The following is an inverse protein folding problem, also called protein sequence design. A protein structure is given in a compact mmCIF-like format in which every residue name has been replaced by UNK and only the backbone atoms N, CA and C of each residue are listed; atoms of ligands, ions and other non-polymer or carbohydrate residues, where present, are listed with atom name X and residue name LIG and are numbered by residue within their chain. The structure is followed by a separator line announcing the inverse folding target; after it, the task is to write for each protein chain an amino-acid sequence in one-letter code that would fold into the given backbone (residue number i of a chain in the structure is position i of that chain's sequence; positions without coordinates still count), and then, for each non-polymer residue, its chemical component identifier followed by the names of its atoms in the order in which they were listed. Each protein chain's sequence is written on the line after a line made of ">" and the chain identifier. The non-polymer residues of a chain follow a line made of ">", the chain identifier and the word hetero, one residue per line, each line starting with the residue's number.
data_IF_246033895595
#
_entry.id   IF_246033895595
#
_cell.length_a   1.000
_cell.length_b   1.000
_cell.length_c   1.000
_cell.angle_alpha   90.00
_cell.angle_beta   90.00
_cell.angle_gamma   90.00
#
_symmetry.space_group_name_H-M   'P 1'
#
loop_
_entity.id
_entity.type
_entity.pdbx_description
1 polymer ?
#
# COMPACT_ATOMS: atom_id res chain seq x y z
N UNK A 1 31.21 15.46 0.85
CA UNK A 1 31.48 14.74 -0.18
C UNK A 1 29.81 15.25 -0.99
N UNK A 2 29.72 15.51 -2.15
CA UNK A 2 28.68 15.80 -3.19
C UNK A 2 28.32 14.60 -3.31
N UNK A 3 27.24 14.03 -3.42
CA UNK A 3 26.27 12.91 -3.72
C UNK A 3 25.26 13.92 -4.99
N UNK A 4 25.16 13.26 -6.11
CA UNK A 4 23.77 13.80 -7.02
C UNK A 4 22.85 13.31 -6.70
N UNK A 5 21.90 14.33 -5.92
CA UNK A 5 20.93 13.71 -5.39
C UNK A 5 19.56 14.11 -6.23
N UNK A 6 18.65 13.01 -6.65
CA UNK A 6 17.80 12.54 -7.63
C UNK A 6 16.48 12.81 -7.40
N UNK A 7 15.73 13.84 -7.89
CA UNK A 7 14.38 14.08 -7.13
C UNK A 7 13.08 13.21 -7.91
N UNK A 8 12.70 12.29 -6.75
CA UNK A 8 11.24 11.84 -7.07
C UNK A 8 10.11 12.68 -7.33
N UNK A 9 9.47 12.98 -8.37
CA UNK A 9 8.33 13.41 -8.78
C UNK A 9 7.17 11.98 -8.23
N UNK A 10 6.47 12.56 -6.76
CA UNK A 10 5.79 12.10 -6.29
C UNK A 10 4.06 12.64 -7.32
N UNK A 11 3.51 11.97 -7.97
CA UNK A 11 2.04 12.00 -8.50
C UNK A 11 0.98 11.90 -7.42
N UNK A 12 0.84 13.25 -7.15
CA UNK A 12 -0.18 13.54 -6.04
C UNK A 12 -1.17 12.75 -6.32
N UNK A 13 -1.63 12.26 -7.22
CA UNK A 13 -2.65 11.52 -8.08
C UNK A 13 -2.76 9.98 -8.22
N UNK A 14 -3.52 9.27 -7.64
CA UNK A 14 -4.06 7.95 -7.93
C UNK A 14 -3.42 7.53 -9.74
N UNK A 15 -3.24 6.43 -10.16
CA UNK A 15 -3.04 5.88 -11.48
C UNK A 15 -4.58 5.18 -12.20
N UNK A 16 -4.21 5.86 -13.13
CA UNK A 16 -5.70 5.80 -13.77
C UNK A 16 -6.90 4.59 -13.64
N UNK A 17 -6.06 3.25 -13.56
CA UNK A 17 -6.77 2.04 -12.96
C UNK A 17 -7.52 2.09 -11.69
N UNK A 18 -6.58 2.83 -10.27
CA UNK A 18 -7.04 2.51 -9.45
C UNK A 18 -8.23 3.79 -9.15
N UNK A 19 -8.17 4.91 -10.12
CA UNK A 19 -9.28 5.77 -10.25
C UNK A 19 -10.63 5.38 -10.66
N UNK A 20 -10.27 4.66 -11.52
CA UNK A 20 -11.42 4.05 -12.62
C UNK A 20 -12.19 2.93 -11.46
N UNK A 21 -10.94 2.69 -11.07
CA UNK A 21 -11.54 1.04 -9.85
C UNK A 21 -12.57 1.72 -8.59
N UNK A 22 -12.30 2.79 -8.05
CA UNK A 22 -12.72 3.78 -6.84
C UNK A 22 -13.99 4.07 -7.57
N UNK A 23 -13.91 4.76 -8.47
CA UNK A 23 -15.29 5.01 -9.42
C UNK A 23 -16.44 4.10 -9.44
N UNK A 24 -15.91 2.87 -9.83
CA UNK A 24 -17.02 1.60 -9.70
C UNK A 24 -17.36 0.48 -8.47
N UNK A 25 -16.28 0.64 -7.25
CA UNK A 25 -16.52 0.20 -6.12
C UNK A 25 -17.33 1.21 -5.22
N UNK A 26 -17.45 2.63 -5.54
CA UNK A 26 -18.51 3.67 -5.40
C UNK A 26 -19.76 4.05 -5.90
N UNK A 27 -19.77 3.26 -6.88
CA UNK A 27 -20.73 3.76 -8.33
C UNK A 27 -21.03 4.81 -8.47
N UNK A 28 -19.82 5.82 -8.38
CA UNK A 28 -20.10 7.35 -8.54
C UNK A 28 -20.24 7.78 -7.58
N UNK A 29 -20.68 7.15 -6.19
CA UNK A 29 -21.41 8.23 -5.30
C UNK A 29 -20.12 8.58 -4.82
N UNK A 30 -20.33 9.52 -3.72
CA UNK A 30 -19.66 10.08 -2.66
C UNK A 30 -19.54 9.03 -1.16
N UNK A 31 -18.40 8.21 -1.10
CA UNK A 31 -18.64 7.98 0.01
C UNK A 31 -18.90 8.41 1.44
N UNK A 32 -19.06 10.04 2.11
CA UNK A 32 -19.23 10.46 2.96
C UNK A 32 -21.13 11.11 2.08
N UNK A 33 -21.25 11.72 1.51
CA UNK A 33 -22.40 12.40 1.32
C UNK A 33 -23.58 11.14 0.76
N UNK A 34 -23.00 10.69 0.16
CA UNK A 34 -23.67 9.44 -0.53
C UNK A 34 -24.33 9.98 -1.73
N UNK A 35 -24.03 11.39 -2.23
CA UNK A 35 -24.29 11.94 -3.64
C UNK A 35 -23.48 12.04 -4.91
N UNK A 36 -24.46 11.29 -5.97
CA UNK A 36 -23.95 11.04 -7.01
C UNK A 36 -24.47 12.17 -8.25
N UNK A 37 -23.45 13.27 -8.94
CA UNK A 37 -23.62 14.03 -9.47
C UNK A 37 -22.66 13.83 -10.96
N UNK A 38 -23.20 13.86 -12.18
CA UNK A 38 -22.24 14.05 -13.65
C UNK A 38 -22.65 15.29 -13.84
N UNK A 39 -21.55 15.27 -15.25
CA UNK A 39 -21.70 16.47 -15.96
C UNK A 39 -22.96 16.39 -16.86
N UNK A 40 -23.43 17.45 -17.70
CA UNK A 40 -24.23 16.77 -19.35
C UNK A 40 -23.41 16.05 -19.77
N UNK A 41 -21.88 15.67 -20.31
CA UNK A 41 -21.20 14.89 -20.79
C UNK A 41 -20.92 13.21 -20.55
N UNK A 42 -21.07 13.50 -18.90
CA UNK A 42 -20.78 11.80 -18.39
C UNK A 42 -20.21 12.36 -17.37
N UNK A 43 -19.33 12.92 -17.25
CA UNK A 43 -18.33 13.41 -16.14
C UNK A 43 -18.81 13.56 -14.63
N UNK A 44 -18.33 12.78 -13.95
CA UNK A 44 -18.25 12.64 -12.31
C UNK A 44 -17.75 13.25 -11.73
N UNK A 45 -18.29 13.97 -10.96
CA UNK A 45 -17.90 15.28 -10.13
C UNK A 45 -16.97 14.56 -9.08
N UNK A 46 -17.75 13.51 -8.50
CA UNK A 46 -16.78 12.85 -7.35
C UNK A 46 -14.88 12.23 -8.06
N UNK A 47 -14.75 12.82 -7.07
CA UNK A 47 -12.67 12.34 -7.32
C UNK A 47 -12.15 11.30 -6.25
N UNK A 48 -10.97 10.97 -6.72
CA UNK A 48 -10.73 9.56 -5.96
C UNK A 48 -9.29 10.21 -4.99
N UNK A 49 -9.89 9.85 -3.52
CA UNK A 49 -9.05 11.14 -2.92
C UNK A 49 -8.20 9.68 -1.73
N UNK A 50 -7.02 10.11 -1.26
CA UNK A 50 -5.76 9.15 -0.52
C UNK A 50 -6.27 9.00 0.84
N UNK A 51 -6.57 8.34 1.44
CA UNK A 51 -6.72 8.08 3.07
C UNK A 51 -5.21 8.76 3.44
N UNK A 52 -4.17 7.31 3.12
CA UNK A 52 -3.23 7.85 3.35
C UNK A 52 -2.80 8.67 2.54
N UNK A 53 -1.92 9.73 2.57
CA UNK A 53 -1.65 10.75 1.34
C UNK A 53 -0.66 10.06 0.74
N UNK A 54 -0.26 10.14 -0.43
CA UNK A 54 0.45 10.18 -1.22
C UNK A 54 1.74 10.76 -1.04
N UNK A 55 1.51 12.06 -1.22
CA UNK A 55 3.19 12.87 -0.63
C UNK A 55 3.52 12.30 1.04
N UNK A 56 2.80 11.31 1.69
CA UNK A 56 3.58 10.77 2.89
C UNK A 56 3.67 9.40 2.64
N UNK A 57 3.84 8.82 1.50
CA UNK A 57 4.13 7.00 1.23
C UNK A 57 2.94 6.40 0.88
N UNK A 58 1.98 7.08 1.17
CA UNK A 58 0.79 6.15 0.98
C UNK A 58 0.53 5.59 -0.67
N UNK A 59 0.38 3.90 -0.34
CA UNK A 59 0.41 3.38 -1.48
C UNK A 59 -0.94 3.73 -2.39
N UNK A 60 -1.10 3.39 -3.68
CA UNK A 60 -2.07 3.99 -4.96
C UNK A 60 -2.28 2.20 -4.58
N UNK A 61 -3.70 2.40 -4.04
CA UNK A 61 -4.71 1.31 -4.18
C UNK A 61 -5.49 1.60 -3.31
N UNK A 62 -7.16 0.89 -3.97
CA UNK A 62 -8.12 1.05 -3.48
C UNK A 62 -8.61 1.42 -1.91
N UNK A 63 -7.90 0.32 -1.31
CA UNK A 63 -8.26 0.35 0.30
C UNK A 63 -7.72 1.02 1.18
N UNK A 64 -6.85 2.29 0.34
CA UNK A 64 -5.93 3.95 0.57
C UNK A 64 -7.34 4.54 -0.29
N UNK A 65 -8.33 4.48 -0.62
CA UNK A 65 -8.70 5.32 -1.38
C UNK A 65 -10.12 5.30 -0.83
N UNK A 66 -10.70 6.47 -1.02
CA UNK A 66 -12.07 7.06 -1.09
C UNK A 66 -12.67 7.42 -2.64
N UNK A 67 -13.97 7.49 -2.80
CA UNK A 67 -14.63 8.45 -3.60
C UNK A 67 -15.56 9.32 -3.14
N UNK A 68 -14.28 10.23 -3.82
CA UNK A 68 -15.62 11.71 -2.45
C UNK A 68 -15.94 12.95 -3.60
N UNK A 69 -16.93 13.79 -3.43
CA UNK A 69 -17.45 14.73 -4.07
C UNK A 69 -16.51 15.58 -3.23
N UNK A 70 -16.21 16.79 -4.17
CA UNK A 70 -15.11 18.30 -3.90
C UNK A 70 -14.84 18.63 -2.27
N UNK A 71 -16.54 18.87 -2.18
CA UNK A 71 -16.63 19.31 -0.36
C UNK A 71 -16.18 18.56 0.38
N UNK A 72 -16.35 17.27 0.37
CA UNK A 72 -16.45 16.30 1.04
C UNK A 72 -14.67 15.78 1.04
N UNK A 73 -14.26 15.66 0.12
CA UNK A 73 -12.40 15.84 -0.12
C UNK A 73 -12.19 16.98 0.09
N UNK A 74 -12.02 17.99 0.14
CA UNK A 74 -11.59 19.15 0.91
C UNK A 74 -12.02 19.03 1.88
N UNK A 75 -12.68 18.74 2.96
CA UNK A 75 -13.21 18.56 3.92
C UNK A 75 -12.26 16.99 4.32
N UNK A 76 -11.63 16.24 3.99
CA UNK A 76 -11.13 15.06 4.25
C UNK A 76 -9.79 15.46 4.20
N UNK A 77 -9.03 16.51 3.78
CA UNK A 77 -7.68 16.31 3.32
C UNK A 77 -7.37 17.99 4.28
N UNK A 78 -8.13 18.43 4.44
CA UNK A 78 -8.23 19.74 5.71
C UNK A 78 -8.26 19.12 6.89
N UNK A 79 -8.60 18.17 7.27
CA UNK A 79 -8.69 17.48 8.80
C UNK A 79 -10.34 17.81 9.02
N UNK A 80 -10.46 18.20 8.65
CA UNK A 80 -12.43 18.17 8.59
C UNK A 80 -13.82 17.09 8.95
N UNK A 81 -13.23 16.31 8.52
CA UNK A 81 -13.55 14.51 8.08
C UNK A 81 -12.30 14.16 8.20
N UNK A 82 -12.23 12.73 9.36
CA UNK A 82 -12.17 11.02 9.13
C UNK A 82 -12.48 9.63 9.26
N UNK A 83 -12.25 9.08 9.38
CA UNK A 83 -13.07 7.78 9.67
C UNK A 83 -12.52 6.97 10.90
N UNK A 84 -12.86 6.34 11.77
CA UNK A 84 -12.82 5.10 12.72
C UNK A 84 -12.38 4.03 12.03
N UNK A 85 -11.69 3.03 12.66
CA UNK A 85 -11.94 1.77 12.43
C UNK A 85 -12.45 1.00 11.89
N UNK A 86 -14.19 1.18 12.07
CA UNK A 86 -14.80 0.82 11.69
C UNK A 86 -15.62 1.47 10.80
N UNK A 87 -14.70 2.25 9.66
CA UNK A 87 -15.49 2.65 8.61
C UNK A 87 -16.76 4.05 9.05
N UNK A 88 -16.42 4.42 10.16
CA UNK A 88 -17.50 5.67 10.74
C UNK A 88 -16.94 6.98 10.39
N UNK A 89 -17.63 7.70 9.99
CA UNK A 89 -17.33 9.36 10.01
C UNK A 89 -16.80 9.88 10.97
N UNK A 90 -15.65 11.00 11.60
CA UNK A 90 -15.67 11.42 12.74
C UNK A 90 -15.54 12.66 12.14
N UNK A 91 -15.92 13.90 12.75
CA UNK A 91 -15.62 15.40 12.64
C UNK A 91 -14.67 15.93 13.45
N UNK A 92 -13.97 16.85 12.90
CA UNK A 92 -13.30 17.84 13.51
C UNK A 92 -14.23 18.74 14.68
N UNK A 93 -13.52 18.96 16.22
CA UNK A 93 -14.74 20.19 16.99
C UNK A 93 -14.16 21.09 17.32
N UNK A 94 -14.21 21.72 16.36
CA UNK A 94 -14.05 23.50 15.96
C UNK A 94 -15.28 24.19 15.89
N UNK A 95 -16.34 24.13 16.85
CA UNK A 95 -17.29 25.08 16.59
C UNK A 95 -16.69 26.54 15.91
N UNK A 96 -15.19 26.91 16.62
CA UNK A 96 -15.55 28.69 16.34
C UNK A 96 -14.83 28.66 14.27
N UNK A 97 -14.59 27.40 14.17
CA UNK A 97 -14.43 27.81 12.18
C UNK A 97 -15.45 27.41 11.39
N UNK A 98 -15.60 28.59 10.37
CA UNK A 98 -16.61 28.53 9.36
C UNK A 98 -16.83 27.59 8.44
N UNK A 99 -17.76 26.64 8.82
CA UNK A 99 -17.82 25.32 8.35
C UNK A 99 -17.95 24.47 8.80
N UNK A 100 -17.86 23.89 10.17
CA UNK A 100 -18.37 23.05 10.86
C UNK A 100 -19.62 21.91 10.97
N UNK A 101 -20.88 23.45 11.04
CA UNK A 101 -22.16 22.89 10.48
C UNK A 101 -21.95 21.94 9.25
N UNK A 102 -21.95 21.95 8.32
CA UNK A 102 -21.46 21.58 6.88
C UNK A 102 -21.37 20.07 7.38
N UNK A 103 -20.41 19.41 7.95
CA UNK A 103 -19.81 18.65 8.65
C UNK A 103 -20.27 17.36 9.06
N UNK A 104 -20.77 18.05 10.63
CA UNK A 104 -20.89 17.76 11.60
C UNK A 104 -22.16 17.19 11.11
N UNK A 105 -23.67 17.05 10.37
CA UNK A 105 -24.28 16.63 9.90
C UNK A 105 -24.06 14.70 9.43
N UNK A 106 -22.69 14.68 9.47
CA UNK A 106 -21.82 13.10 9.01
C UNK A 106 -21.48 12.46 10.16
N UNK A 107 -21.43 13.07 11.28
CA UNK A 107 -20.92 12.60 12.53
C UNK A 107 -21.32 11.35 12.97
N UNK A 108 -20.72 10.74 13.38
CA UNK A 108 -20.86 8.60 13.57
C UNK A 108 -21.46 7.88 12.42
N UNK A 109 -22.05 8.81 11.16
CA UNK A 109 -22.72 7.98 10.00
C UNK A 109 -21.45 7.23 9.38
N UNK A 110 -21.80 5.76 8.60
CA UNK A 110 -21.34 4.92 8.14
C UNK A 110 -20.74 5.32 7.06
N UNK A 111 -19.97 5.59 6.20
CA UNK A 111 -19.76 5.88 5.07
C UNK A 111 -20.44 4.92 4.01
N UNK A 112 -20.76 5.21 2.90
CA UNK A 112 -21.17 4.44 1.76
C UNK A 112 -19.83 3.04 1.18
N UNK A 113 -20.73 1.97 1.52
CA UNK A 113 -19.51 0.68 1.30
C UNK A 113 -19.19 0.71 -0.04
N UNK A 114 -18.33 0.15 -0.35
CA UNK A 114 -17.85 -0.11 -1.66
C UNK A 114 -18.62 -1.72 -1.95
N UNK A 115 -19.02 -1.96 -3.54
CA UNK A 115 -19.93 -3.04 -3.71
C UNK A 115 -18.78 -3.90 -3.33
N UNK A 116 -17.82 -4.15 -3.59
CA UNK A 116 -16.58 -4.94 -3.15
C UNK A 116 -15.79 -5.35 -1.25
N UNK A 117 -16.58 -6.11 -0.42
CA UNK A 117 -16.25 -5.68 0.96
C UNK A 117 -14.72 -6.11 1.45
N UNK A 118 -14.12 -6.92 0.47
CA UNK A 118 -12.63 -7.12 0.82
C UNK A 118 -12.10 -5.79 0.18
N UNK A 119 -12.30 -4.73 -0.19
CA UNK A 119 -11.36 -3.61 -0.83
C UNK A 119 -11.93 -2.45 -0.11
N UNK A 120 -12.31 -2.55 1.13
CA UNK A 120 -12.63 -1.57 2.13
C UNK A 120 -11.96 -0.61 2.77
N UNK A 121 -11.90 0.86 2.84
CA UNK A 121 -10.84 0.80 3.29
C UNK A 121 -9.88 0.39 4.67
N UNK A 122 -8.71 -0.19 4.37
CA UNK A 122 -8.25 -0.68 5.39
C UNK A 122 -7.81 0.24 7.03
N UNK A 123 -7.92 -0.15 7.70
CA UNK A 123 -8.11 0.63 9.53
C UNK A 123 -6.55 1.26 9.86
N UNK A 124 -5.80 1.00 9.31
CA UNK A 124 -3.74 1.24 8.88
C UNK A 124 -3.79 2.57 8.21
N UNK A 125 -4.98 2.76 7.37
CA UNK A 125 -4.84 4.24 6.41
C UNK A 125 -5.52 5.12 7.36
N UNK A 126 -6.19 4.90 7.68
CA UNK A 126 -7.45 5.27 8.54
C UNK A 126 -7.50 6.28 9.69
N UNK A 127 -6.08 5.41 10.51
CA UNK A 127 -4.93 5.72 11.62
C UNK A 127 -4.24 6.70 11.10
N UNK A 128 -3.50 6.55 10.61
CA UNK A 128 -2.48 7.38 9.91
C UNK A 128 -3.03 8.51 9.42
N UNK A 129 -4.23 8.35 8.66
CA UNK A 129 -4.94 9.67 8.41
C UNK A 129 -5.80 10.72 9.84
N UNK A 130 -5.80 10.03 10.52
CA UNK A 130 -6.63 10.67 12.28
C UNK A 130 -5.18 11.22 12.75
N UNK A 131 -4.20 10.51 12.73
CA UNK A 131 -2.84 11.34 13.31
C UNK A 131 -2.62 12.22 12.67
N UNK A 132 -2.46 12.18 11.25
CA UNK A 132 -1.91 13.67 10.28
C UNK A 132 -2.65 14.45 10.76
N UNK A 133 -4.34 14.30 10.62
CA UNK A 133 -5.29 15.50 10.45
C UNK A 133 -5.31 15.83 12.12
N UNK A 134 -4.96 15.20 13.08
CA UNK A 134 -5.39 15.29 14.54
C UNK A 134 -5.96 15.01 15.48
N UNK A 135 -7.24 14.09 14.88
CA UNK A 135 -8.10 13.65 15.81
C UNK A 135 -7.75 12.41 16.64
N UNK A 136 -5.76 11.87 16.39
CA UNK A 136 -5.38 11.26 17.46
C UNK A 136 -4.00 11.55 17.42
N UNK A 137 -3.40 11.33 18.85
CA UNK A 137 -2.41 11.60 19.22
C UNK A 137 -1.40 10.65 18.12
N UNK A 138 -0.26 10.99 18.34
CA UNK A 138 0.96 10.72 17.44
C UNK A 138 1.89 10.01 18.86
N UNK A 139 2.15 9.15 18.72
CA UNK A 139 2.08 7.89 20.04
C UNK A 139 3.75 7.45 19.88
N UNK A 140 4.92 7.64 21.40
CA UNK A 140 6.14 6.84 20.53
C UNK A 140 5.95 5.56 19.76
N UNK A 141 6.30 5.12 19.02
CA UNK A 141 6.57 3.86 18.22
C UNK A 141 5.57 3.24 17.12
N UNK A 142 5.21 4.92 16.79
CA UNK A 142 4.08 5.00 15.65
C UNK A 142 5.18 5.61 14.52
N UNK A 143 4.66 4.62 13.33
CA UNK A 143 5.51 4.28 12.17
C UNK A 143 4.30 4.77 11.21
N UNK A 144 4.62 6.17 11.32
CA UNK A 144 3.90 7.04 10.10
C UNK A 144 5.34 6.99 9.07
N UNK A 145 4.88 6.84 8.42
CA UNK A 145 5.49 6.84 6.85
C UNK A 145 5.42 8.61 6.82
N UNK A 146 6.09 9.38 6.69
CA UNK A 146 6.06 10.93 6.10
C UNK A 146 7.10 11.08 5.29
N UNK A 147 6.83 10.81 3.68
CA UNK A 147 7.62 10.71 2.89
C UNK A 147 7.80 11.67 1.96
N UNK A 148 7.70 13.25 2.37
CA UNK A 148 7.98 14.17 1.20
C UNK A 148 9.20 15.46 1.55
N UNK A 149 10.45 15.00 2.64
CA UNK A 149 11.12 16.42 2.65
C UNK A 149 12.11 16.57 1.65
N UNK A 150 11.75 17.46 0.86
CA UNK A 150 12.93 18.38 -0.18
C UNK A 150 13.90 19.02 0.90
N UNK A 151 15.34 19.00 0.18
CA UNK A 151 16.14 19.43 0.84
C UNK A 151 16.08 21.14 0.78
N UNK A 152 15.90 22.13 1.99
CA UNK A 152 16.36 23.01 2.16
C UNK A 152 16.83 23.25 3.36
N UNK A 153 17.56 24.57 3.68
CA UNK A 153 17.34 25.25 4.58
C UNK A 153 16.49 25.46 5.40
N UNK A 154 16.24 24.26 6.53
CA UNK A 154 15.19 24.49 7.67
C UNK A 154 15.40 25.81 8.65
N UNK A 155 14.22 26.46 8.66
CA UNK A 155 13.91 27.08 10.01
C UNK A 155 12.83 27.05 10.89
N UNK A 156 13.22 27.07 12.30
CA UNK A 156 12.25 27.16 13.24
C UNK A 156 11.13 28.34 13.50
N UNK A 157 9.87 28.35 13.24
CA UNK A 157 9.14 29.54 13.80
C UNK A 157 8.29 28.98 15.29
N UNK A 158 8.55 29.48 15.91
CA UNK A 158 7.76 29.55 17.33
C UNK A 158 8.16 28.01 18.12
N UNK A 159 8.99 27.38 17.85
CA UNK A 159 8.85 25.50 18.03
C UNK A 159 8.09 24.75 17.82
N UNK A 160 7.10 25.46 16.86
CA UNK A 160 5.98 24.78 16.23
C UNK A 160 6.01 24.23 15.06
N UNK A 161 5.99 25.09 14.22
CA UNK A 161 6.61 25.20 12.29
C UNK A 161 8.04 24.96 11.74
N UNK A 162 7.59 24.18 10.83
CA UNK A 162 9.18 24.17 9.55
C UNK A 162 9.07 24.32 8.16
N UNK A 163 9.60 25.54 8.50
CA UNK A 163 10.21 25.85 7.18
C UNK A 163 10.93 25.41 5.73
N UNK A 164 10.58 25.13 4.92
CA UNK A 164 11.76 24.84 3.87
C UNK A 164 12.22 25.52 2.72
N UNK A 165 12.99 26.25 2.87
CA UNK A 165 13.04 26.94 2.18
C UNK A 165 13.43 26.98 0.62
N UNK A 166 12.22 27.08 -0.34
CA UNK A 166 12.29 26.82 -1.88
C UNK A 166 11.58 25.50 -2.27
N UNK A 167 10.64 25.06 -1.42
CA UNK A 167 9.55 24.51 -1.32
C UNK A 167 8.34 25.22 -2.39
N UNK A 168 7.55 24.62 -3.17
CA UNK A 168 6.61 25.28 -3.63
C UNK A 168 5.23 25.17 -2.47
N UNK A 169 5.45 23.94 -1.63
CA UNK A 169 4.25 24.12 -0.47
C UNK A 169 4.71 24.30 0.77
N UNK A 170 4.02 25.61 1.30
CA UNK A 170 4.47 26.11 2.66
C UNK A 170 3.42 25.31 3.39
N UNK A 171 4.24 24.80 4.80
CA UNK A 171 4.04 24.34 5.74
C UNK A 171 3.71 22.87 5.74
N UNK A 172 4.47 21.86 6.23
CA UNK A 172 4.20 20.67 6.97
C UNK A 172 3.67 20.95 8.67
N UNK A 173 2.57 21.52 8.38
CA UNK A 173 1.98 21.59 10.02
C UNK A 173 2.26 19.99 10.51
N UNK A 174 3.21 19.86 11.36
CA UNK A 174 2.60 18.48 11.93
C UNK A 174 3.21 18.93 13.25
N UNK A 175 2.53 18.25 14.78
CA UNK A 175 2.32 18.56 15.62
C UNK A 175 3.38 17.76 16.42
N UNK A 176 5.20 18.37 16.02
CA UNK A 176 6.42 17.73 16.91
C UNK A 176 7.24 18.28 16.68
N UNK A 177 8.47 18.68 17.65
CA UNK A 177 9.42 19.14 18.14
C UNK A 177 10.25 18.61 17.02
N UNK A 178 11.67 19.43 16.42
CA UNK A 178 12.59 18.35 15.68
C UNK A 178 13.73 18.00 16.72
N UNK A 179 14.28 17.26 16.87
CA UNK A 179 15.01 16.63 17.80
C UNK A 179 16.81 16.84 17.07
N UNK A 180 16.89 16.28 15.64
CA UNK A 180 18.02 16.29 15.40
C UNK A 180 18.12 16.20 13.90
N UNK A 181 18.65 16.79 12.36
CA UNK A 181 18.74 16.44 11.16
C UNK A 181 20.26 15.95 10.43
N UNK A 182 20.30 14.91 9.78
CA UNK A 182 21.19 14.51 9.43
C UNK A 182 21.13 14.36 7.59
N UNK A 183 22.03 13.96 7.01
CA UNK A 183 22.14 13.80 5.50
C UNK A 183 21.07 12.68 4.66
N UNK A 184 20.51 11.86 5.73
CA UNK A 184 19.53 10.74 4.56
C UNK A 184 18.40 11.08 6.23
N UNK A 185 18.02 11.66 7.06
CA UNK A 185 16.96 11.64 8.04
C UNK A 185 16.71 12.70 8.94
N UNK A 186 15.33 12.56 9.18
CA UNK A 186 14.65 13.99 10.12
C UNK A 186 14.16 13.38 11.66
N UNK A 187 15.14 13.55 13.01
CA UNK A 187 14.26 13.01 14.43
C UNK A 187 13.36 13.93 14.75
N UNK A 188 12.11 13.87 15.11
CA UNK A 188 11.28 14.65 16.10
C UNK A 188 11.07 14.37 17.32
N UNK A 189 10.59 15.04 18.48
CA UNK A 189 10.57 14.61 19.77
C UNK A 189 9.35 13.32 20.09
N UNK A 190 8.81 12.69 18.92
CA UNK A 190 7.96 11.54 18.99
C UNK A 190 8.63 10.14 18.14
N UNK A 191 10.11 10.25 18.17
CA UNK A 191 10.84 9.20 18.07
C UNK A 191 10.88 7.92 16.86
N UNK A 192 10.60 8.63 15.78
CA UNK A 192 10.48 8.19 14.08
C UNK A 192 11.45 8.26 13.38
N UNK A 193 12.57 7.93 12.88
CA UNK A 193 13.17 7.74 11.56
C UNK A 193 12.58 7.72 10.72
N UNK A 194 12.35 9.06 9.76
CA UNK A 194 11.93 9.02 8.52
C UNK A 194 12.99 8.69 7.63
N UNK A 195 13.16 7.68 7.61
CA UNK A 195 14.03 7.18 5.89
C UNK A 195 13.40 7.28 4.96
N UNK A 196 14.44 7.64 3.70
CA UNK A 196 13.60 7.95 2.34
C UNK A 196 13.51 6.82 1.86
N UNK A 197 12.07 6.72 1.15
CA UNK A 197 12.04 5.19 0.38
C UNK A 197 12.45 5.38 -0.89
N UNK A 198 13.51 4.97 -1.09
CA UNK A 198 13.76 4.41 -2.61
C UNK A 198 13.23 4.67 -3.50
N UNK A 199 13.24 5.42 -4.66
CA UNK A 199 12.69 5.37 -5.65
C UNK A 199 12.72 4.58 -7.13
N UNK A 200 11.74 3.62 -6.87
CA UNK A 200 11.47 2.74 -8.29
C UNK A 200 11.15 3.80 -9.21
N UNK A 201 11.95 4.33 -10.05
CA UNK A 201 12.37 5.61 -11.29
C UNK A 201 11.33 4.88 -11.99
N UNK A 202 10.36 6.27 -12.72
CA UNK A 202 9.79 5.91 -13.51
C UNK A 202 10.87 5.92 -15.21
N UNK A 203 10.44 4.82 -15.41
CA UNK A 203 11.10 4.57 -16.80
C UNK A 203 10.13 3.27 -17.09
N UNK A 204 9.22 2.59 -16.31
CA UNK A 204 7.68 1.66 -16.48
C UNK A 204 7.30 1.74 -17.62
N UNK A 205 7.55 0.64 -18.67
CA UNK A 205 6.89 0.13 -19.30
C UNK A 205 5.44 0.26 -19.04
N UNK A 206 4.05 1.39 -19.79
CA UNK A 206 2.85 1.20 -19.53
C UNK A 206 2.79 -0.65 -19.76
N UNK A 207 1.00 -1.17 -18.93
CA UNK A 207 0.60 -2.12 -19.55
C UNK A 207 0.49 -2.62 -20.87
N UNK A 208 0.88 -3.25 -21.67
CA UNK A 208 0.05 -3.34 -22.80
C UNK A 208 -1.44 -3.66 -23.38
N UNK A 209 -1.93 -4.29 -21.74
CA UNK A 209 -3.20 -4.58 -21.84
C UNK A 209 -3.70 -3.29 -21.36
N UNK A 210 -4.27 -2.65 -22.05
CA UNK A 210 -5.19 -1.50 -22.02
C UNK A 210 -6.58 -1.54 -21.38
N UNK A 211 -6.99 -1.44 -20.71
CA UNK A 211 -8.55 -1.27 -19.85
C UNK A 211 -9.29 -0.46 -20.59
N UNK A 212 -9.65 -0.05 -21.75
CA UNK A 212 -10.30 0.79 -21.76
C UNK A 212 -11.80 0.23 -20.83
N UNK A 213 -12.22 1.88 -19.99
CA UNK A 213 -13.70 1.23 -19.25
C UNK A 213 -14.82 1.36 -20.12
N UNK A 214 -14.84 1.48 -21.20
CA UNK A 214 -16.01 1.09 -22.40
C UNK A 214 -15.77 0.40 -22.88
N UNK A 215 -14.28 -0.47 -23.02
CA UNK A 215 -14.29 -1.90 -24.18
C UNK A 215 -13.89 -3.02 -23.21
N UNK A 216 -13.81 -3.34 -21.61
CA UNK A 216 -14.17 -3.96 -20.71
C UNK A 216 -15.07 -4.47 -20.37
N UNK A 217 -15.32 -6.27 -21.41
CA UNK A 217 -15.80 -7.05 -21.30
C UNK A 217 -15.40 -8.18 -20.26
N UNK A 218 -15.94 -9.46 -20.39
CA UNK A 218 -15.93 -10.72 -20.01
C UNK A 218 -14.55 -11.40 -20.99
N UNK A 219 -15.44 -11.22 -22.19
CA UNK A 219 -14.83 -11.99 -23.22
C UNK A 219 -13.57 -11.14 -23.41
N UNK A 220 -13.34 -9.88 -23.27
CA UNK A 220 -11.78 -9.42 -23.19
C UNK A 220 -11.12 -9.86 -22.42
N UNK A 221 -11.48 -10.02 -21.36
CA UNK A 221 -11.13 -10.65 -19.94
C UNK A 221 -10.30 -11.38 -20.09
N UNK A 222 -10.87 -12.44 -20.63
CA UNK A 222 -10.47 -13.71 -20.91
C UNK A 222 -9.09 -13.74 -21.60
N UNK A 223 -9.38 -13.14 -23.05
CA UNK A 223 -8.85 -12.83 -24.39
C UNK A 223 -7.08 -12.35 -23.74
N UNK A 224 -7.48 -11.68 -22.73
CA UNK A 224 -6.19 -11.01 -22.32
C UNK A 224 -5.44 -11.78 -20.80
N UNK A 225 -6.47 -12.58 -20.55
CA UNK A 225 -5.64 -13.77 -19.30
C UNK A 225 -4.67 -14.60 -20.37
N UNK A 226 -5.45 -15.36 -21.32
CA UNK A 226 -4.93 -15.78 -22.20
C UNK A 226 -3.83 -15.61 -22.72
N UNK A 227 -3.56 -14.46 -23.08
CA UNK A 227 -2.23 -13.87 -24.03
C UNK A 227 -1.53 -13.89 -22.62
N UNK A 228 -1.81 -13.43 -21.55
CA UNK A 228 -0.75 -13.29 -20.46
C UNK A 228 0.07 -14.37 -20.05
N UNK A 229 -1.03 -15.75 -20.07
CA UNK A 229 -0.12 -17.03 -19.83
C UNK A 229 0.64 -17.79 -21.31
N UNK A 230 0.59 -17.20 -22.14
CA UNK A 230 1.17 -17.38 -23.36
C UNK A 230 2.65 -16.60 -23.03
N UNK A 231 2.62 -15.60 -23.17
CA UNK A 231 3.34 -14.49 -23.17
C UNK A 231 4.21 -14.17 -22.04
N UNK A 232 3.76 -14.07 -21.03
CA UNK A 232 4.62 -13.99 -19.63
C UNK A 232 4.78 -14.79 -18.37
N UNK A 233 5.74 -14.46 -17.63
CA UNK A 233 5.78 -16.15 -16.81
C UNK A 233 6.07 -15.61 -15.24
N UNK A 234 6.08 -16.42 -14.48
CA UNK A 234 6.94 -15.95 -13.07
C UNK A 234 6.36 -14.76 -12.37
N UNK A 235 6.50 -13.95 -11.63
CA UNK A 235 5.64 -12.65 -10.70
C UNK A 235 5.13 -11.47 -11.76
N UNK A 236 5.76 -11.26 -13.01
CA UNK A 236 5.29 -10.79 -14.36
C UNK A 236 3.77 -10.96 -14.29
N UNK A 237 3.95 -12.40 -14.85
CA UNK A 237 2.57 -13.03 -15.47
C UNK A 237 1.57 -13.15 -13.93
N UNK A 238 1.83 -12.88 -12.68
CA UNK A 238 0.43 -13.20 -11.57
C UNK A 238 0.43 -11.74 -11.34
N UNK A 239 1.32 -10.76 -11.46
CA UNK A 239 0.98 -9.47 -11.19
C UNK A 239 0.23 -8.87 -12.47
N UNK A 240 -0.17 -9.04 -14.19
CA UNK A 240 -0.82 -8.58 -14.62
C UNK A 240 -2.45 -9.38 -14.98
N UNK A 241 -1.87 -10.63 -14.24
CA UNK A 241 -3.43 -11.26 -13.70
C UNK A 241 -4.12 -10.90 -12.50
N UNK A 242 -3.25 -10.44 -11.46
CA UNK A 242 -4.11 -9.42 -10.34
C UNK A 242 -4.79 -8.25 -10.76
N UNK A 243 -3.69 -7.79 -11.58
CA UNK A 243 -4.19 -6.33 -11.90
C UNK A 243 -5.67 -6.27 -13.15
N UNK A 244 -5.77 -7.39 -13.54
CA UNK A 244 -6.58 -7.58 -14.87
C UNK A 244 -8.26 -8.23 -13.71
N UNK A 245 -7.94 -9.20 -12.69
CA UNK A 245 -8.60 -9.71 -12.31
C UNK A 245 -9.12 -8.89 -11.19
N UNK A 246 -8.59 -7.72 -10.71
CA UNK A 246 -8.96 -6.79 -9.86
C UNK A 246 -10.01 -5.80 -10.38
N UNK A 247 -9.61 -5.21 -11.68
CA UNK A 247 -10.21 -4.56 -12.42
C UNK A 247 -11.95 -4.99 -12.46
N UNK A 248 -11.85 -6.36 -12.92
CA UNK A 248 -12.51 -6.99 -13.27
C UNK A 248 -13.66 -6.66 -11.93
N UNK A 249 -13.33 -7.65 -11.14
CA UNK A 249 -14.22 -7.49 -9.50
C UNK A 249 -14.67 -6.47 -9.51
N UNK A 250 -13.75 -5.32 -9.56
CA UNK A 250 -14.54 -3.46 -9.17
C UNK A 250 -15.51 -3.56 -10.13
N UNK A 251 -15.59 -3.60 -11.35
CA UNK A 251 -16.36 -3.54 -12.58
C UNK A 251 -17.56 -3.86 -12.21
N UNK A 252 -17.44 -5.22 -11.93
CA UNK A 252 -18.76 -6.12 -11.95
C UNK A 252 -19.64 -6.57 -10.59
N UNK A 253 -18.94 -5.91 -9.31
CA UNK A 253 -18.88 -6.32 -7.78
C UNK A 253 -18.67 -7.80 -7.61
N UNK A 254 -17.85 -8.80 -8.43
CA UNK A 254 -17.49 -9.82 -8.32
C UNK A 254 -16.75 -10.22 -7.16
N UNK A 255 -17.33 -11.66 -6.53
CA UNK A 255 -16.33 -12.35 -5.32
C UNK A 255 -14.78 -12.84 -6.19
N UNK A 256 -14.25 -13.44 -5.76
CA UNK A 256 -12.75 -13.98 -6.63
C UNK A 256 -13.32 -15.22 -7.33
N UNK A 257 -14.16 -15.80 -6.86
CA UNK A 257 -14.89 -17.02 -6.89
C UNK A 257 -15.64 -17.05 -8.31
N UNK A 258 -16.58 -16.07 -8.73
CA UNK A 258 -17.52 -15.46 -9.71
C UNK A 258 -16.52 -15.04 -10.75
N UNK A 259 -15.54 -14.39 -10.28
CA UNK A 259 -14.52 -13.91 -11.62
C UNK A 259 -13.87 -14.90 -12.23
N UNK A 260 -13.52 -15.72 -11.21
CA UNK A 260 -12.85 -17.60 -11.98
C UNK A 260 -13.82 -17.96 -12.79
N UNK A 261 -14.80 -18.10 -11.87
CA UNK A 261 -15.91 -18.78 -12.86
C UNK A 261 -16.38 -18.41 -13.96
N UNK A 262 -16.50 -16.82 -13.81
CA UNK A 262 -17.27 -16.43 -15.43
C UNK A 262 -16.36 -16.03 -16.67
N UNK A 263 -14.43 -15.99 -16.40
CA UNK A 263 -13.79 -16.13 -17.28
C UNK A 263 -13.42 -17.49 -17.94
N UNK A 264 -13.71 -18.48 -17.08
CA UNK A 264 -13.22 -20.04 -17.22
C UNK A 264 -12.33 -19.89 -18.16
N UNK A 265 -10.91 -19.71 -17.51
CA UNK A 265 -9.74 -19.69 -18.28
C UNK A 265 -9.03 -21.11 -17.19
N UNK A 266 -8.92 -22.30 -18.16
CA UNK A 266 -7.96 -22.94 -17.33
C UNK A 266 -6.79 -22.73 -16.19
N UNK A 267 -6.80 -23.05 -14.53
CA UNK A 267 -5.56 -22.64 -14.12
C UNK A 267 -5.95 -21.37 -13.69
N UNK A 268 -7.19 -20.60 -13.58
CA UNK A 268 -7.26 -19.25 -12.90
C UNK A 268 -8.72 -19.78 -12.06
N UNK A 269 -8.08 -20.67 -11.06
CA UNK A 269 -9.25 -20.81 -9.97
C UNK A 269 -9.25 -19.81 -8.96
N UNK A 270 -10.27 -19.81 -8.00
CA UNK A 270 -10.32 -18.86 -7.08
C UNK A 270 -9.07 -18.48 -6.23
N UNK A 271 -8.38 -19.49 -5.56
CA UNK A 271 -7.31 -19.09 -5.08
C UNK A 271 -6.19 -18.44 -6.11
N UNK A 272 -6.05 -18.89 -7.27
CA UNK A 272 -5.40 -18.43 -8.27
C UNK A 272 -5.47 -16.54 -8.32
N UNK A 273 -6.73 -16.43 -8.51
CA UNK A 273 -7.13 -15.21 -8.72
C UNK A 273 -7.00 -14.23 -7.21
N UNK A 274 -7.18 -14.75 -6.60
CA UNK A 274 -7.06 -13.98 -4.74
C UNK A 274 -5.86 -13.76 -4.77
N UNK A 275 -4.42 -14.93 -4.97
CA UNK A 275 -3.11 -14.60 -4.96
C UNK A 275 -2.53 -14.12 -5.67
N UNK A 276 -2.71 -13.86 -7.11
CA UNK A 276 -2.62 -12.99 -7.97
C UNK A 276 -3.38 -11.38 -8.11
N UNK A 277 -4.09 -11.27 -7.29
CA UNK A 277 -4.72 -9.68 -6.64
C UNK A 277 -3.61 -9.32 -5.63
N UNK A 278 -3.25 -10.54 -4.91
CA UNK A 278 -2.41 -10.31 -3.40
C UNK A 278 -0.88 -9.62 -3.97
N UNK A 279 -0.36 -10.63 -5.50
CA UNK A 279 0.80 -9.62 -5.87
C UNK A 279 0.20 -8.56 -6.48
N UNK A 280 -0.33 -8.02 -7.28
CA UNK A 280 -0.47 -7.02 -7.38
C UNK A 280 -1.02 -6.18 -6.55
N UNK A 281 -1.42 -5.95 -5.62
CA UNK A 281 -1.80 -5.30 -4.25
C UNK A 281 -0.10 -5.17 -3.34
N UNK A 282 0.73 -6.49 -3.46
CA UNK A 282 2.00 -6.04 -2.98
C UNK A 282 2.81 -4.74 -3.70
N UNK A 283 2.37 -4.57 -4.83
CA UNK A 283 3.49 -4.20 -6.06
C UNK A 283 2.79 -3.44 -6.65
N UNK A 284 1.90 -2.46 -6.39
CA UNK A 284 0.92 -1.63 -7.55
C UNK A 284 1.37 -1.12 -8.25
N UNK A 285 2.81 -0.34 -8.05
CA UNK A 285 3.47 0.49 -9.33
C UNK A 285 4.40 -0.79 -10.17
N UNK A 286 3.99 -1.68 -10.04
CA UNK A 286 4.78 -2.91 -10.50
C UNK A 286 6.45 -2.97 -9.83
N UNK A 287 6.35 -2.98 -8.98
CA UNK A 287 7.48 -2.84 -7.69
C UNK A 287 8.57 -3.93 -7.73
N UNK A 288 7.57 -5.41 -8.40
CA UNK A 288 8.57 -6.38 -8.49
C UNK A 288 9.78 -6.90 -9.67
N UNK A 289 10.11 -5.75 -10.33
CA UNK A 289 10.98 -5.93 -11.40
C UNK A 289 12.11 -5.51 -11.08
N UNK A 290 13.48 -6.60 -10.93
CA UNK A 290 14.72 -6.60 -10.35
C UNK A 290 14.92 -7.12 -8.78
N UNK A 291 13.75 -7.63 -8.77
CA UNK A 291 13.91 -8.42 -7.45
C UNK A 291 14.22 -10.13 -7.51
N UNK A 292 15.24 -10.29 -7.13
CA UNK A 292 15.94 -11.82 -7.13
C UNK A 292 14.17 -12.95 -7.12
N UNK A 293 13.54 -12.74 -6.11
CA UNK A 293 12.76 -13.75 -5.56
C UNK A 293 11.81 -14.10 -6.45
N UNK A 294 11.42 -15.44 -6.37
CA UNK A 294 10.86 -16.38 -7.42
C UNK A 294 8.96 -16.15 -7.16
N UNK A 295 8.69 -15.74 -7.82
CA UNK A 295 6.68 -16.32 -7.03
C UNK A 295 6.59 -17.27 -6.34
N UNK A 296 6.90 -18.68 -6.48
CA UNK A 296 6.92 -19.57 -5.41
C UNK A 296 7.10 -19.15 -4.41
N UNK A 297 8.47 -17.98 -3.73
CA UNK A 297 8.55 -17.59 -2.56
C UNK A 297 7.68 -16.86 -2.03
N UNK A 298 7.24 -15.69 -2.73
CA UNK A 298 6.06 -14.97 -2.76
C UNK A 298 4.61 -15.99 -1.74
N UNK A 299 4.60 -16.93 -2.72
CA UNK A 299 3.54 -17.34 -2.64
C UNK A 299 3.64 -18.05 -1.52
N UNK A 300 4.96 -18.64 -0.45
CA UNK A 300 4.97 -19.16 0.46
C UNK A 300 4.95 -17.82 1.22
N UNK A 301 5.06 -16.75 1.13
CA UNK A 301 4.59 -15.52 1.97
C UNK A 301 3.23 -15.24 2.09
N UNK A 302 2.35 -15.04 0.98
CA UNK A 302 1.26 -15.05 0.85
C UNK A 302 0.27 -16.51 1.41
N UNK A 303 0.74 -17.93 1.79
CA UNK A 303 0.19 -18.67 2.24
C UNK A 303 0.10 -18.48 4.01
N UNK A 304 1.08 -17.89 4.67
CA UNK A 304 1.45 -17.86 5.86
C UNK A 304 0.93 -16.42 6.47
N UNK A 305 0.94 -15.51 5.64
CA UNK A 305 0.65 -14.27 5.87
C UNK A 305 -0.58 -14.15 5.54
N UNK A 306 -1.97 -13.93 6.45
CA UNK A 306 -3.02 -13.28 5.83
C UNK A 306 -3.15 -12.23 5.13
N UNK A 307 -2.15 -11.65 5.88
CA UNK A 307 -2.75 -9.70 5.08
C UNK A 307 -1.49 -9.56 4.15
N UNK A 308 -1.89 -9.01 2.91
CA UNK A 308 -0.92 -8.98 1.74
C UNK A 308 0.23 -7.68 2.21
N UNK A 309 0.01 -6.94 3.45
CA UNK A 309 0.98 -6.07 3.59
C UNK A 309 2.26 -7.04 5.00
N UNK A 310 1.59 -7.92 5.75
CA UNK A 310 2.60 -8.69 6.43
C UNK A 310 3.26 -9.32 5.39
N UNK A 311 2.88 -10.07 4.25
CA UNK A 311 3.41 -10.82 2.99
C UNK A 311 4.39 -9.56 2.54
N UNK A 312 4.06 -8.21 2.23
CA UNK A 312 5.03 -7.47 1.58
C UNK A 312 6.04 -7.20 2.40
N UNK A 313 6.20 -6.57 4.14
CA UNK A 313 6.82 -6.29 4.92
C UNK A 313 7.91 -7.68 5.28
N UNK A 314 7.92 -8.60 5.11
CA UNK A 314 8.22 -10.12 4.71
C UNK A 314 9.46 -9.58 3.67
N UNK A 315 8.70 -9.52 2.37
CA UNK A 315 9.01 -9.22 1.13
C UNK A 315 10.57 -8.54 1.01
N UNK A 316 10.04 -7.29 1.97
CA UNK A 316 10.84 -5.59 1.65
C UNK A 316 11.77 -6.31 2.73
N UNK A 317 11.99 -6.97 3.67
CA UNK A 317 13.43 -7.57 4.48
C UNK A 317 14.10 -8.22 3.68
N UNK A 318 13.67 -9.55 3.16
CA UNK A 318 14.11 -10.14 2.29
C UNK A 318 14.80 -9.40 1.03
N UNK A 319 14.69 -8.57 0.65
CA UNK A 319 14.92 -7.58 -0.71
C UNK A 319 16.07 -6.88 0.07
N UNK A 320 15.75 -6.20 1.20
CA UNK A 320 16.86 -5.24 2.02
C UNK A 320 18.00 -6.32 2.20
N UNK A 321 17.91 -6.71 2.70
CA UNK A 321 19.52 -8.16 2.61
C UNK A 321 20.13 -8.33 1.25
N UNK A 322 19.72 -8.00 0.54
CA UNK A 322 20.54 -8.22 -0.72
C UNK A 322 20.46 -9.48 -1.38
N UNK A 323 19.48 -10.45 -0.46
CA UNK A 323 19.90 -11.91 -0.83
C UNK A 323 18.16 -12.18 -0.75
N UNK A 324 18.80 -13.60 -1.92
CA UNK A 324 17.31 -13.86 -2.30
C UNK A 324 16.98 -15.33 -1.46
N UNK A 325 16.43 -16.03 -1.22
CA UNK A 325 15.76 -16.80 -0.71
C UNK A 325 15.03 -17.57 -1.64
N UNK A 326 15.14 -18.82 -1.94
CA UNK A 326 14.44 -19.99 -2.69
C UNK A 326 13.48 -20.28 -1.79
N UNK A 327 12.08 -20.85 -2.50
CA UNK A 327 10.96 -21.27 -1.88
C UNK A 327 10.89 -21.91 -0.76
N UNK A 328 12.10 -23.28 -0.47
CA UNK A 328 12.22 -24.05 0.20
C UNK A 328 12.99 -22.98 1.89
N UNK A 329 13.42 -22.19 1.57
CA UNK A 329 14.21 -21.40 2.52
C UNK A 329 13.07 -20.45 3.26
N UNK A 330 12.64 -19.63 2.09
CA UNK A 330 11.78 -18.74 2.22
C UNK A 330 10.52 -19.35 3.37
N UNK A 331 10.11 -20.97 2.89
CA UNK A 331 9.13 -21.81 3.68
C UNK A 331 9.81 -22.25 5.50
N UNK A 332 10.86 -22.32 5.30
CA UNK A 332 11.86 -22.62 6.69
C UNK A 332 11.59 -21.46 7.42
N UNK A 333 11.96 -20.30 7.31
CA UNK A 333 12.15 -18.79 7.69
C UNK A 333 10.86 -18.44 8.52
N UNK A 334 9.85 -18.88 7.09
CA UNK A 334 8.47 -18.00 7.75
C UNK A 334 8.22 -18.83 9.07
N UNK A 335 8.08 -20.04 8.72
CA UNK A 335 7.62 -21.40 9.68
C UNK A 335 8.59 -20.86 11.20
N UNK A 336 9.68 -20.44 11.35
CA UNK A 336 10.38 -20.20 12.27
C UNK A 336 9.74 -18.80 13.01
N UNK A 337 9.36 -17.88 11.85
CA UNK A 337 9.28 -16.32 12.39
C UNK A 337 7.41 -16.39 13.07
N UNK A 338 6.66 -17.68 12.26
CA UNK A 338 5.63 -18.47 13.36
C UNK A 338 5.90 -19.19 14.28
N UNK A 339 6.90 -19.58 14.57
CA UNK A 339 7.10 -20.56 16.22
C UNK A 339 7.33 -19.84 17.11
N UNK A 340 6.61 -20.15 18.32
CA UNK A 340 6.87 -19.28 19.64
C UNK A 340 8.36 -20.01 20.37
N UNK A 341 9.19 -20.49 19.19
CA UNK A 341 10.78 -20.04 19.54
C UNK A 341 11.68 -19.42 19.36
N UNK A 342 12.52 -19.06 20.01
CA UNK A 342 13.75 -18.46 19.63
C UNK A 342 14.19 -18.91 18.48
N UNK A 343 14.59 -17.62 17.67
CA UNK A 343 15.35 -18.09 16.15
C UNK A 343 16.70 -18.01 16.46
N UNK A 344 17.57 -19.37 16.53
CA UNK A 344 18.94 -19.18 16.94
C UNK A 344 19.46 -20.32 15.75
N UNK A 345 20.89 -19.64 15.55
CA UNK A 345 21.66 -20.96 14.55
C UNK A 345 21.07 -22.34 14.31
N UNK A 346 20.58 -22.91 15.97
CA UNK A 346 20.08 -24.12 15.75
C UNK A 346 18.80 -24.34 15.71
N UNK A 347 17.66 -23.57 15.83
CA UNK A 347 16.83 -23.70 15.21
C UNK A 347 16.62 -23.58 13.59
N UNK A 348 17.23 -22.37 13.16
CA UNK A 348 17.53 -22.12 12.22
C UNK A 348 18.22 -23.02 11.17
N UNK A 349 18.83 -24.02 11.66
CA UNK A 349 19.31 -25.01 10.74
C UNK A 349 18.50 -26.40 11.16
N UNK A 350 17.80 -26.38 11.84
CA UNK A 350 16.76 -27.69 12.15
C UNK A 350 15.67 -26.96 11.10
N UNK A 351 14.93 -26.39 11.02
CA UNK A 351 14.08 -25.66 10.22
C UNK A 351 14.67 -25.53 8.66
N UNK A 352 16.19 -25.50 8.42
CA UNK A 352 16.18 -25.87 6.58
C UNK A 352 16.70 -27.02 6.89
N UNK A 353 17.37 -28.23 7.43
CA UNK A 353 17.55 -29.64 7.53
C UNK A 353 16.08 -30.11 7.35
N UNK A 354 14.98 -29.61 7.84
CA UNK A 354 13.17 -30.52 7.83
C UNK A 354 12.57 -30.10 6.20
N UNK A 355 13.34 -29.02 5.58
CA UNK A 355 12.37 -28.37 4.38
C UNK A 355 13.32 -28.60 2.84
N UNK A 356 14.84 -28.68 3.38
CA UNK A 356 15.90 -28.62 2.24
C UNK A 356 16.51 -29.83 2.57
N UNK A 357 16.71 -30.91 1.16
CA UNK A 357 17.09 -31.66 0.67
C UNK A 357 18.87 -32.14 1.45
N UNK A 358 18.75 -32.81 2.48
CA UNK A 358 19.74 -33.66 3.02
C UNK A 358 20.96 -33.65 2.25
N UNK A 359 21.05 -33.76 0.98
CA UNK A 359 22.63 -33.95 0.01
C UNK A 359 23.25 -32.16 -0.32
N UNK A 360 23.52 -31.35 0.73
CA UNK A 360 23.58 -30.07 0.33
C UNK A 360 24.94 -29.47 1.06
N UNK A 361 25.91 -29.29 0.09
CA UNK A 361 26.86 -28.35 0.45
C UNK A 361 25.91 -27.13 0.16
N UNK A 362 26.71 -26.35 1.45
CA UNK A 362 26.29 -24.43 1.60
C UNK A 362 25.38 -24.78 2.74
N UNK A 363 24.85 -25.83 3.35
CA UNK A 363 24.29 -25.54 4.71
C UNK A 363 24.28 -24.02 5.69
N UNK A 364 25.69 -24.13 5.84
CA UNK A 364 25.60 -23.00 6.50
C UNK A 364 25.42 -21.79 6.16
N UNK A 365 25.56 -21.47 4.46
CA UNK A 365 25.39 -20.29 4.05
C UNK A 365 23.68 -20.33 3.81
N UNK A 366 22.96 -21.32 3.81
CA UNK A 366 21.48 -21.08 3.84
C UNK A 366 20.80 -20.31 5.10
N UNK A 367 21.55 -20.79 6.25
CA UNK A 367 21.46 -20.85 7.74
C UNK A 367 21.54 -19.34 8.35
N UNK A 368 22.65 -18.84 7.43
CA UNK A 368 23.25 -17.76 7.34
C UNK A 368 22.05 -16.53 6.62
N UNK A 369 21.67 -16.92 5.55
CA UNK A 369 21.14 -15.98 4.94
C UNK A 369 19.57 -15.44 5.12
N UNK A 370 19.16 -16.61 6.49
CA UNK A 370 17.88 -16.89 7.18
C UNK A 370 17.81 -16.28 8.06
N UNK A 371 18.80 -16.22 9.01
CA UNK A 371 19.24 -15.22 10.17
C UNK A 371 19.28 -13.86 9.85
N UNK A 372 20.27 -13.33 8.62
CA UNK A 372 20.47 -12.21 8.17
C UNK A 372 18.27 -11.53 7.81
N UNK A 373 17.68 -12.28 7.58
CA UNK A 373 16.30 -11.79 6.90
C UNK A 373 15.49 -11.72 8.10
N UNK A 374 15.83 -12.51 9.39
CA UNK A 374 15.01 -12.78 10.36
C UNK A 374 15.73 -11.22 11.32
N UNK A 375 16.75 -11.16 11.22
CA UNK A 375 17.25 -9.90 12.22
C UNK A 375 16.96 -8.67 11.09
N UNK A 376 16.51 -8.72 10.06
CA UNK A 376 16.33 -7.18 8.99
C UNK A 376 14.72 -6.92 9.40
N UNK A 377 13.97 -8.52 9.76
CA UNK A 377 12.61 -8.57 10.03
C UNK A 377 12.18 -7.70 11.88
N UNK A 378 13.46 -8.10 12.04
CA UNK A 378 12.79 -7.95 13.92
C UNK A 378 12.76 -6.68 14.02
N UNK A 379 14.49 -6.04 13.36
CA UNK A 379 14.78 -4.89 13.74
C UNK A 379 13.62 -3.82 13.13
N UNK A 380 12.98 -4.03 11.82
CA UNK A 380 11.96 -3.55 10.97
C UNK A 380 10.89 -3.67 12.04
N UNK A 381 9.99 -4.36 12.42
CA UNK A 381 9.01 -5.46 12.67
C UNK A 381 7.90 -5.07 14.16
N UNK A 382 9.21 -5.33 14.96
CA UNK A 382 9.41 -5.75 16.32
C UNK A 382 10.43 -4.45 17.14
N UNK A 383 9.73 -3.74 17.68
CA UNK A 383 10.77 -2.47 18.32
C UNK A 383 10.88 -2.84 19.53
N UNK A 384 12.08 -2.85 19.97
CA UNK A 384 12.93 -3.41 21.51
C UNK A 384 11.33 -2.53 22.51
#
# INVERSE_FOLDING_TARGET
>A
MSGNWTVSHYTGEFSSDTRQNLRNLYSGHCAVCGQRRESPFGHLEAEAAHIHPAQHGGPDTEANGLLLCRQCHWGFDSGWLSLTDDARIIVSNDDAADGHEYFQQFSNDSIEAPSVNDLEPLPRFTQVHRKLSGFDPINAGDRLTIGGLRSGKVQLIDGRQVIVEGSTDEALVVNCEVTSVDSQAVRCSHHTILEQRVKTDSGRAESPFKLDPVDYSFDKLEEYVREIKRDYSGVAQKWEWGRLFRNGRTKYGLSHKEIADTIDVEGASELQVQRAERVYEMFPDRGYEGNDIPFSAIAELQRIFPNTEDARAAYDCIAATGTSLTTMETRAWVELLLSESEVTRETARESVEEHVPKSNVGLSERVSRILAVHDEYLSVFTPN
#
